data_IF_476704706753
#
_entry.id   IF_476704706753
#
_cell.length_a   1.000
_cell.length_b   1.000
_cell.length_c   1.000
_cell.angle_alpha   90.00
_cell.angle_beta   90.00
_cell.angle_gamma   90.00
#
_symmetry.space_group_name_H-M   'P 1'
#
loop_
_entity.id
_entity.type
_entity.pdbx_description
1 polymer ?
#
# COMPACT_ATOMS: atom_id res chain seq x y z
N UNK A 1 11.56 17.92 31.65
CA UNK A 1 11.92 17.12 29.94
C UNK A 1 10.16 16.51 29.75
N UNK A 2 9.59 16.45 28.62
CA UNK A 2 8.05 15.85 28.35
C UNK A 2 8.30 14.33 28.22
N UNK A 3 7.47 13.97 28.74
CA UNK A 3 7.87 12.40 28.73
C UNK A 3 7.10 12.15 27.50
N UNK A 4 7.98 11.37 26.26
CA UNK A 4 7.34 10.69 25.73
C UNK A 4 6.65 9.21 25.52
N UNK A 5 5.21 9.27 24.95
CA UNK A 5 4.06 8.49 25.80
C UNK A 5 3.62 8.07 24.13
N UNK A 6 3.82 6.45 23.73
CA UNK A 6 3.49 6.06 22.30
C UNK A 6 2.43 5.15 22.84
N UNK A 7 0.97 5.52 22.34
CA UNK A 7 0.14 4.79 21.94
C UNK A 7 -0.02 3.56 20.43
N UNK A 8 -0.37 2.30 21.16
CA UNK A 8 -0.65 1.83 19.94
C UNK A 8 -2.25 2.04 19.50
N UNK A 9 -2.46 1.80 18.60
CA UNK A 9 -3.52 2.34 18.04
C UNK A 9 -4.86 1.62 18.30
N UNK A 10 -4.95 0.50 18.40
CA UNK A 10 -5.82 -0.73 19.22
C UNK A 10 -5.73 -1.44 19.93
N UNK A 11 -4.22 -1.11 21.07
CA UNK A 11 -3.91 -1.76 22.13
C UNK A 11 -4.66 -1.05 23.45
N UNK A 12 -4.82 -1.72 24.58
CA UNK A 12 -4.87 -1.11 25.77
C UNK A 12 -3.05 -0.61 25.95
N UNK A 13 -2.13 -1.14 25.44
CA UNK A 13 -0.78 -1.06 25.66
C UNK A 13 -0.14 0.57 25.61
N UNK A 14 0.82 1.04 26.25
CA UNK A 14 1.61 2.28 26.24
C UNK A 14 2.93 2.07 25.92
N UNK A 15 3.84 2.95 25.26
CA UNK A 15 5.58 2.68 25.70
C UNK A 15 5.71 4.47 26.38
N UNK A 16 5.98 4.48 27.37
CA UNK A 16 6.50 5.88 27.89
C UNK A 16 8.44 5.75 28.06
N UNK A 17 9.05 6.67 27.37
CA UNK A 17 10.08 6.92 27.96
C UNK A 17 10.91 7.65 28.65
N UNK A 18 11.45 7.45 29.80
CA UNK A 18 11.92 8.50 30.79
C UNK A 18 13.38 8.81 30.52
N UNK A 19 14.20 9.95 30.40
CA UNK A 19 15.58 9.78 30.40
C UNK A 19 16.15 9.65 32.39
N UNK A 20 16.52 8.78 32.63
CA UNK A 20 17.11 8.63 33.49
C UNK A 20 18.48 9.43 33.80
N UNK A 21 18.14 10.88 34.68
CA UNK A 21 18.80 12.22 34.41
C UNK A 21 20.62 11.76 34.90
N UNK A 22 20.37 10.44 36.07
CA UNK A 22 21.72 10.73 36.35
C UNK A 22 22.54 9.17 36.02
N UNK A 23 22.55 8.55 35.10
CA UNK A 23 23.21 7.62 34.83
C UNK A 23 23.25 7.33 33.52
N UNK A 24 22.76 8.21 32.40
CA UNK A 24 23.04 7.89 31.01
C UNK A 24 22.37 6.89 30.10
N UNK A 25 21.19 6.65 31.16
CA UNK A 25 20.29 5.56 31.00
C UNK A 25 19.11 5.99 30.58
N UNK A 26 18.36 5.17 29.23
CA UNK A 26 16.98 5.79 29.10
C UNK A 26 16.30 4.33 29.49
N UNK A 27 14.95 4.71 29.91
CA UNK A 27 13.90 3.63 31.05
C UNK A 27 12.70 3.48 29.84
N UNK A 28 12.62 2.65 29.30
CA UNK A 28 11.48 2.03 28.80
C UNK A 28 10.38 1.54 29.81
N UNK A 29 9.17 1.85 29.45
CA UNK A 29 8.41 1.62 30.07
C UNK A 29 7.00 1.26 29.58
N UNK A 30 7.04 -0.32 29.30
CA UNK A 30 5.52 -0.64 28.66
C UNK A 30 5.05 -1.24 29.60
N UNK A 31 3.78 -0.12 29.44
CA UNK A 31 2.35 -0.60 30.23
C UNK A 31 1.60 -1.31 29.13
N UNK A 32 0.61 -2.13 29.50
CA UNK A 32 -0.40 -3.44 28.95
C UNK A 32 -1.09 -3.23 29.81
N UNK A 33 -2.47 -2.96 29.64
CA UNK A 33 -3.94 -3.32 30.52
C UNK A 33 -4.82 -4.33 29.86
N UNK A 34 -5.14 -4.90 30.94
CA UNK A 34 -6.01 -6.31 30.02
C UNK A 34 -6.99 -6.09 31.04
N UNK A 35 -8.11 -5.58 30.92
CA UNK A 35 -9.65 -5.83 31.63
C UNK A 35 -10.07 -5.50 32.99
N UNK A 36 -8.95 -5.97 33.66
CA UNK A 36 -8.93 -6.06 35.31
C UNK A 36 -7.00 -5.48 35.95
N UNK A 37 -6.67 -5.86 35.00
CA UNK A 37 -4.50 -5.51 35.54
C UNK A 37 -3.83 -5.10 34.48
N UNK A 38 -3.25 -3.97 35.37
CA UNK A 38 -2.24 -3.45 34.28
C UNK A 38 -0.77 -4.22 34.46
N UNK A 39 -0.22 -4.57 32.82
CA UNK A 39 0.84 -5.45 33.35
C UNK A 39 1.91 -4.13 32.70
N UNK A 40 3.07 -4.28 33.66
CA UNK A 40 4.16 -3.14 33.60
C UNK A 40 5.46 -4.31 33.22
N UNK A 41 6.28 -3.57 32.22
CA UNK A 41 7.15 -4.01 31.90
C UNK A 41 8.21 -3.22 31.54
N UNK A 42 9.06 -2.85 32.34
CA UNK A 42 10.53 -2.14 32.43
C UNK A 42 12.01 -2.30 31.77
N UNK A 43 12.61 -1.79 30.96
CA UNK A 43 13.54 -2.26 30.35
C UNK A 43 14.50 -0.57 30.07
N UNK A 44 15.98 -1.05 30.96
CA UNK A 44 16.57 -0.16 30.82
C UNK A 44 17.87 0.00 29.92
N UNK A 45 18.11 0.87 28.93
CA UNK A 45 19.11 0.95 28.04
C UNK A 45 19.94 2.27 28.60
N UNK A 46 21.37 1.28 28.28
CA UNK A 46 22.67 1.99 28.76
C UNK A 46 22.87 2.96 27.37
N UNK A 47 23.58 4.44 27.20
CA UNK A 47 23.46 4.89 25.94
C UNK A 47 24.15 4.07 24.57
N UNK A 48 25.07 2.86 25.21
CA UNK A 48 25.40 1.98 23.86
C UNK A 48 24.12 1.58 23.11
N UNK A 49 23.48 0.85 24.14
CA UNK A 49 21.83 0.04 23.59
C UNK A 49 21.13 1.00 22.95
N UNK A 50 21.02 2.43 23.57
CA UNK A 50 20.48 3.25 22.76
C UNK A 50 21.08 3.58 21.32
N UNK A 51 22.02 4.41 21.12
CA UNK A 51 22.69 4.18 20.13
C UNK A 51 22.56 3.23 19.27
N UNK A 52 22.42 1.78 19.32
CA UNK A 52 23.04 1.16 18.08
C UNK A 52 20.93 0.54 18.11
N UNK A 53 20.26 0.72 19.31
CA UNK A 53 18.69 1.09 18.62
C UNK A 53 18.32 2.36 17.73
N UNK A 54 19.08 3.39 18.11
CA UNK A 54 18.71 4.18 17.13
C UNK A 54 19.00 4.25 15.79
N UNK A 55 20.69 3.54 15.20
CA UNK A 55 20.73 2.95 14.61
C UNK A 55 20.29 2.20 13.58
N UNK A 56 19.79 0.98 14.43
CA UNK A 56 18.99 0.14 13.84
C UNK A 56 17.33 0.75 13.36
N UNK A 57 17.02 1.26 14.38
CA UNK A 57 16.02 2.25 13.45
C UNK A 57 15.63 2.91 12.68
N UNK A 58 17.09 3.43 12.36
CA UNK A 58 16.81 4.57 11.59
C UNK A 58 17.39 3.73 9.77
N UNK A 59 18.18 2.75 9.83
CA UNK A 59 18.49 1.60 8.57
C UNK A 59 17.38 1.10 8.96
N UNK A 60 16.56 0.95 9.58
CA UNK A 60 14.89 -0.07 9.32
C UNK A 60 13.91 1.46 8.67
N UNK A 61 14.09 2.31 9.05
CA UNK A 61 12.95 2.83 8.62
C UNK A 61 13.30 3.78 6.97
N UNK A 62 14.75 3.77 6.80
CA UNK A 62 15.33 4.47 5.39
C UNK A 62 14.77 2.85 4.26
N UNK A 63 14.90 1.57 4.72
CA UNK A 63 15.10 0.86 4.36
C UNK A 63 13.15 0.58 3.78
N UNK A 64 12.53 0.76 4.81
CA UNK A 64 11.04 1.08 4.33
C UNK A 64 10.61 2.19 3.73
N UNK A 65 11.11 3.42 3.72
CA UNK A 65 11.04 4.62 2.94
C UNK A 65 11.40 4.32 1.51
N UNK A 66 12.48 3.98 1.29
CA UNK A 66 13.10 3.19 0.04
C UNK A 66 11.55 2.35 -0.50
N UNK A 67 11.72 1.32 0.38
CA UNK A 67 10.49 0.74 -0.19
C UNK A 67 9.19 0.90 -0.76
N UNK A 68 8.58 1.98 -0.22
CA UNK A 68 7.40 3.16 -0.08
C UNK A 68 7.75 3.87 -1.32
N UNK A 69 8.64 4.17 -1.63
CA UNK A 69 9.63 5.33 -2.92
C UNK A 69 9.23 4.58 -4.15
N UNK A 70 9.81 3.17 -3.81
CA UNK A 70 9.39 1.79 -5.20
C UNK A 70 7.92 1.67 -5.40
N UNK A 71 7.62 1.09 -4.79
CA UNK A 71 6.20 0.77 -4.69
C UNK A 71 5.05 2.39 -5.00
N UNK A 72 5.78 3.40 -4.86
CA UNK A 72 4.98 5.07 -5.49
C UNK A 72 5.38 5.00 -7.24
N UNK A 73 6.60 5.10 -7.22
CA UNK A 73 7.36 5.21 -8.55
C UNK A 73 7.02 3.94 -9.36
N UNK A 74 6.68 3.03 -9.03
CA UNK A 74 5.93 1.50 -9.60
C UNK A 74 4.14 2.21 -9.82
N UNK A 75 3.82 2.64 -9.07
CA UNK A 75 2.01 3.00 -9.22
C UNK A 75 2.09 3.97 -10.34
N UNK A 76 3.38 4.87 -10.17
CA UNK A 76 3.21 6.44 -11.15
C UNK A 76 3.60 5.67 -12.34
N UNK A 77 3.98 4.43 -13.00
CA UNK A 77 4.39 4.37 -13.94
C UNK A 77 3.47 3.45 -14.76
N UNK A 78 2.66 2.87 -13.89
CA UNK A 78 1.79 1.60 -13.91
C UNK A 78 0.17 3.26 -14.62
N UNK A 79 0.20 3.43 -13.68
CA UNK A 79 -0.91 4.90 -13.96
C UNK A 79 -0.67 5.35 -15.53
N UNK A 80 0.47 6.10 -15.45
CA UNK A 80 0.97 6.98 -16.81
C UNK A 80 1.07 5.86 -18.06
N UNK A 81 1.24 4.16 -18.01
CA UNK A 81 1.05 4.03 -19.05
C UNK A 81 -0.35 3.22 -19.17
N UNK A 82 -1.49 3.06 -18.10
CA UNK A 82 -2.58 3.20 -18.58
C UNK A 82 -3.31 4.44 -18.97
N UNK A 83 -3.30 5.19 -18.55
CA UNK A 83 -3.66 6.50 -19.20
C UNK A 83 -3.01 6.75 -20.82
N UNK A 84 -1.53 6.69 -21.09
CA UNK A 84 -1.68 6.10 -22.09
C UNK A 84 -2.49 5.56 -23.53
N UNK A 85 -2.40 4.11 -22.79
CA UNK A 85 -3.65 3.31 -23.66
C UNK A 85 -4.97 3.45 -23.46
N UNK A 86 -5.45 4.31 -22.72
CA UNK A 86 -7.16 5.00 -22.73
C UNK A 86 -6.77 6.23 -23.16
N UNK A 87 -6.64 7.64 -23.35
CA UNK A 87 -6.32 8.31 -24.50
C UNK A 87 -6.19 7.57 -25.61
N UNK A 88 -5.32 6.66 -26.38
CA UNK A 88 -5.01 6.03 -27.50
C UNK A 88 -6.52 5.30 -27.86
N UNK A 89 -7.18 4.54 -27.02
CA UNK A 89 -8.49 4.27 -27.30
C UNK A 89 -9.49 5.07 -27.17
N UNK A 90 -9.32 5.86 -26.82
CA UNK A 90 -10.60 7.47 -26.47
C UNK A 90 -10.69 7.81 -28.25
N UNK A 91 -8.91 8.16 -28.65
CA UNK A 91 -9.04 8.93 -29.81
C UNK A 91 -9.63 7.90 -31.14
N UNK A 92 -9.15 6.89 -31.12
CA UNK A 92 -10.38 5.73 -32.15
C UNK A 92 -11.65 5.46 -31.64
N UNK A 93 -11.78 5.62 -30.57
CA UNK A 93 -13.41 5.11 -30.25
C UNK A 93 -13.35 3.42 -30.17
N UNK A 94 -12.33 3.11 -30.03
CA UNK A 94 -12.75 1.71 -29.38
C UNK A 94 -11.81 1.09 -28.78
N UNK A 95 -11.33 -0.04 -28.17
CA UNK A 95 -10.20 -0.87 -27.31
C UNK A 95 -9.84 -2.29 -28.08
N UNK A 96 -8.87 -2.76 -28.45
CA UNK A 96 -8.70 -3.78 -28.85
C UNK A 96 -7.97 -4.81 -28.13
N UNK A 97 -8.64 -6.35 -28.14
CA UNK A 97 -7.87 -6.72 -27.12
C UNK A 97 -6.37 -7.47 -26.59
N UNK A 98 -5.31 -6.32 -27.82
CA UNK A 98 -3.96 -6.03 -27.20
C UNK A 98 -3.68 -5.47 -26.60
N UNK A 99 -4.76 -4.05 -26.41
CA UNK A 99 -4.60 -2.86 -25.22
C UNK A 99 -4.90 -3.66 -23.92
N UNK A 100 -6.46 -4.29 -23.70
CA UNK A 100 -6.75 -5.12 -22.93
C UNK A 100 -5.78 -6.11 -22.13
N UNK A 101 -4.78 -6.75 -22.89
CA UNK A 101 -3.95 -7.81 -22.44
C UNK A 101 -2.45 -6.68 -22.16
N UNK A 102 -2.40 -5.31 -22.62
CA UNK A 102 -1.07 -4.45 -22.03
C UNK A 102 -1.87 -4.24 -20.67
N UNK A 103 -3.27 -3.46 -20.40
CA UNK A 103 -3.59 -3.26 -19.56
C UNK A 103 -3.68 -4.53 -18.27
N UNK A 104 -3.97 -5.95 -18.44
CA UNK A 104 -3.73 -6.88 -17.84
C UNK A 104 -2.36 -6.93 -17.44
N UNK A 105 -1.47 -6.71 -18.29
CA UNK A 105 0.09 -6.93 -17.85
C UNK A 105 0.33 -5.93 -16.89
N UNK A 106 -0.32 -4.73 -16.76
CA UNK A 106 -0.35 -3.65 -15.76
C UNK A 106 -0.37 -3.92 -14.51
N UNK A 107 -1.04 -5.30 -14.37
CA UNK A 107 -2.06 -6.01 -12.78
C UNK A 107 -3.28 -5.10 -12.93
N UNK A 108 -3.76 -4.77 -13.74
CA UNK A 108 -5.23 -4.07 -13.65
C UNK A 108 -5.66 -5.44 -13.95
N UNK A 109 -7.21 -6.16 -13.61
CA UNK A 109 -7.59 -7.64 -13.72
C UNK A 109 -9.37 -7.19 -15.18
N UNK A 110 -8.53 -6.07 -15.93
CA UNK A 110 -9.87 -5.75 -16.97
C UNK A 110 -10.85 -6.54 -17.32
N UNK A 111 -10.30 -7.71 -17.52
CA UNK A 111 -10.78 -8.82 -18.05
C UNK A 111 -11.85 -9.61 -16.65
N UNK A 112 -11.78 -9.48 -15.52
CA UNK A 112 -12.65 -9.73 -14.71
C UNK A 112 -13.22 -8.57 -14.06
N UNK A 113 -12.97 -7.15 -14.16
CA UNK A 113 -13.79 -6.04 -14.40
C UNK A 113 -15.18 -6.43 -14.98
N UNK A 114 -14.77 -6.69 -16.75
CA UNK A 114 -15.50 -6.53 -17.92
C UNK A 114 -16.58 -8.11 -17.50
N UNK A 115 -15.87 -9.45 -17.09
CA UNK A 115 -16.81 -10.31 -16.57
C UNK A 115 -17.95 -9.95 -15.97
N UNK A 116 -17.93 -9.20 -14.52
CA UNK A 116 -18.34 -9.17 -13.78
C UNK A 116 -19.92 -8.14 -14.03
N UNK A 117 -19.29 -6.87 -15.24
CA UNK A 117 -20.19 -6.24 -15.54
C UNK A 117 -21.16 -6.62 -16.57
N UNK A 118 -20.46 -7.24 -17.51
CA UNK A 118 -21.39 -8.47 -18.64
C UNK A 118 -22.08 -9.30 -17.87
N UNK A 119 -21.86 -9.82 -16.84
CA UNK A 119 -22.57 -11.41 -16.27
C UNK A 119 -21.91 -12.01 -17.13
N UNK A 120 -20.93 -12.59 -17.35
CA UNK A 120 -20.61 -13.98 -18.70
C UNK A 120 -19.20 -14.47 -17.74
N UNK A 121 -18.71 -15.42 -17.97
CA UNK A 121 -16.77 -15.72 -17.63
C UNK A 121 -16.65 -14.97 -17.91
N UNK A 122 -14.78 -14.84 -17.05
CA UNK A 122 -13.96 -14.57 -17.98
C UNK A 122 -13.27 -15.46 -19.24
N UNK A 123 -13.32 -16.24 -20.09
CA UNK A 123 -12.95 -16.83 -21.20
C UNK A 123 -14.12 -16.55 -22.00
N UNK A 124 -14.84 -16.18 -21.71
CA UNK A 124 -16.26 -16.16 -22.56
C UNK A 124 -16.25 -13.96 -23.36
N UNK A 125 -15.87 -13.21 -22.06
CA UNK A 125 -14.87 -12.02 -22.38
C UNK A 125 -13.87 -12.05 -23.43
N UNK A 126 -12.57 -12.95 -23.36
CA UNK A 126 -11.42 -13.26 -23.38
C UNK A 126 -11.61 -13.62 -25.10
N UNK A 127 -12.42 -14.44 -25.55
CA UNK A 127 -13.26 -15.13 -26.84
C UNK A 127 -14.39 -14.21 -27.53
N UNK A 128 -14.44 -13.57 -27.16
CA UNK A 128 -15.32 -12.36 -27.54
C UNK A 128 -14.26 -11.00 -28.22
N UNK A 129 -13.51 -11.03 -27.76
CA UNK A 129 -12.60 -9.42 -27.98
C UNK A 129 -11.19 -10.04 -28.73
N UNK A 130 -11.02 -11.30 -28.63
CA UNK A 130 -10.16 -11.46 -29.59
C UNK A 130 -10.63 -11.23 -30.98
N UNK A 131 -12.16 -11.29 -31.54
CA UNK A 131 -12.48 -11.42 -32.66
C UNK A 131 -12.80 -9.62 -33.03
N UNK A 132 -12.91 -9.36 -31.81
CA UNK A 132 -14.05 -8.22 -32.17
C UNK A 132 -13.39 -7.00 -30.89
N UNK A 133 -13.04 -5.46 -31.40
CA UNK A 133 -13.08 -4.70 -30.85
C UNK A 133 -13.85 -4.37 -29.76
N UNK A 134 -13.66 -3.73 -28.56
CA UNK A 134 -14.83 -3.35 -27.62
C UNK A 134 -14.76 -2.04 -28.12
N UNK A 135 -15.86 -1.10 -27.86
CA UNK A 135 -16.28 -0.31 -28.02
C UNK A 135 -16.18 0.89 -26.96
N UNK A 136 -15.37 1.97 -27.15
CA UNK A 136 -14.21 2.73 -25.87
C UNK A 136 -15.57 3.24 -24.52
N UNK A 137 -16.97 3.52 -25.49
CA UNK A 137 -18.05 3.94 -23.99
C UNK A 137 -18.33 2.18 -23.24
N UNK A 138 -17.96 1.28 -23.70
CA UNK A 138 -17.83 0.13 -22.77
C UNK A 138 -16.82 -0.18 -21.46
N UNK A 139 -15.56 0.47 -22.32
CA UNK A 139 -14.75 0.20 -21.07
C UNK A 139 -14.38 1.85 -20.31
N UNK A 140 -15.26 2.45 -21.27
CA UNK A 140 -14.66 3.98 -20.14
C UNK A 140 -15.14 4.05 -18.57
N UNK A 141 -16.53 3.29 -18.58
CA UNK A 141 -17.33 3.04 -17.18
C UNK A 141 -16.31 2.35 -16.30
N UNK A 142 -15.16 1.75 -16.58
CA UNK A 142 -14.76 1.01 -15.64
C UNK A 142 -13.00 2.00 -15.21
N UNK A 143 -12.97 2.95 -16.26
CA UNK A 143 -11.77 4.06 -15.53
C UNK A 143 -11.69 4.05 -14.40
N UNK A 144 -12.73 4.42 -13.49
CA UNK A 144 -12.17 5.00 -12.01
C UNK A 144 -12.22 3.64 -11.73
N UNK A 145 -12.75 2.63 -11.20
CA UNK A 145 -12.22 1.26 -10.93
C UNK A 145 -10.91 0.76 -11.59
N UNK A 146 -10.49 1.10 -12.80
CA UNK A 146 -9.05 0.53 -12.68
C UNK A 146 -7.82 1.46 -12.45
N UNK A 147 -8.32 2.62 -11.70
CA UNK A 147 -7.41 4.18 -11.15
C UNK A 147 -7.64 3.68 -9.98
N UNK A 148 -8.50 3.11 -9.09
CA UNK A 148 -8.72 2.91 -8.00
C UNK A 148 -7.44 1.73 -7.69
N UNK A 149 -7.88 0.62 -8.60
CA UNK A 149 -7.08 -0.37 -8.50
C UNK A 149 -5.33 -0.30 -8.78
N UNK A 150 -4.94 0.44 -9.24
CA UNK A 150 -3.42 1.03 -9.60
C UNK A 150 -3.15 1.76 -8.00
N UNK A 151 -4.37 2.82 -7.43
CA UNK A 151 -3.97 3.10 -6.36
C UNK A 151 -3.79 2.57 -5.04
N UNK A 152 -4.69 1.37 -4.93
CA UNK A 152 -4.28 0.42 -4.10
C UNK A 152 -3.41 -0.53 -3.77
N UNK A 153 -2.77 -0.76 -5.12
CA UNK A 153 -1.84 -2.18 -5.56
C UNK A 153 -0.27 -1.23 -5.98
#
# INVERSE_FOLDING_TARGET
MRELRIKQQSSSTFIDFDPVNQQNQLLVVVNEWNSDEMKVSKITFNLTQVKAIHEYLGSFLQEKENDLNEIQSRRKRVKLSFENIYKAAKDVSFITFEDLQKIKQLGIPIFSILAKDLSIPVSEVQQALENTPLPFILFQKHYDSCIKHINEN
#
